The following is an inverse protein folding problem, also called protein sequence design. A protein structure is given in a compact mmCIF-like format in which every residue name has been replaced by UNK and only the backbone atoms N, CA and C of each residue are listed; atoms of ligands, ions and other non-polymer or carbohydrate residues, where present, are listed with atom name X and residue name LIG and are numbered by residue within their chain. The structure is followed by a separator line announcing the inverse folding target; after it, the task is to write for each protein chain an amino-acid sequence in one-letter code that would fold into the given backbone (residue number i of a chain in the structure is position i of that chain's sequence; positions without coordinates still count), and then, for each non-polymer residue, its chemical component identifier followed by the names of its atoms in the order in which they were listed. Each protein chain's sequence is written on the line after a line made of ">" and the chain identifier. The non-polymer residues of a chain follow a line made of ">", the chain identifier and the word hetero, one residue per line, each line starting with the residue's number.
data_IF_782915034965
#
_entry.id   IF_782915034965
#
_cell.length_a   1.000
_cell.length_b   1.000
_cell.length_c   1.000
_cell.angle_alpha   90.00
_cell.angle_beta   90.00
_cell.angle_gamma   90.00
#
_symmetry.space_group_name_H-M   'P 1'
#
loop_
_entity.id
_entity.type
_entity.pdbx_description
1 polymer ?
#
# COMPACT_ATOMS: atom_id res chain seq x y z
N UNK A 1 -1.31 -18.54 15.37
CA UNK A 1 0.35 -18.88 14.11
C UNK A 1 -0.77 -19.79 13.14
N UNK A 2 -1.15 -20.90 13.09
CA UNK A 2 -1.90 -21.93 12.54
C UNK A 2 -2.75 -21.24 11.20
N UNK A 3 -4.15 -20.43 11.80
CA UNK A 3 -4.89 -19.59 10.64
C UNK A 3 -4.06 -18.71 10.33
N UNK A 4 -3.24 -18.32 10.53
CA UNK A 4 -1.81 -17.18 9.91
C UNK A 4 -1.57 -17.82 8.54
N UNK A 5 -0.91 -18.99 8.76
CA UNK A 5 -0.15 -19.82 7.79
C UNK A 5 -1.15 -20.04 6.65
N UNK A 6 -2.10 -20.57 7.52
CA UNK A 6 -3.52 -21.57 6.33
C UNK A 6 -3.72 -20.16 5.36
N UNK A 7 -4.18 -18.94 6.00
CA UNK A 7 -4.54 -17.80 5.26
C UNK A 7 -3.34 -17.16 4.32
N UNK A 8 -1.57 -17.38 4.59
CA UNK A 8 -0.98 -17.12 3.53
C UNK A 8 -1.26 -18.10 2.74
N UNK A 9 -0.96 -18.83 3.08
CA UNK A 9 -1.06 -20.27 2.18
C UNK A 9 -2.46 -20.25 1.01
N UNK A 10 -3.94 -19.88 1.40
CA UNK A 10 -4.45 -19.30 0.86
C UNK A 10 -4.16 -18.20 -0.27
N UNK A 11 -3.81 -16.95 0.22
CA UNK A 11 -2.90 -15.95 -0.44
C UNK A 11 -2.17 -16.70 -1.87
N UNK A 12 -1.00 -17.49 -1.40
CA UNK A 12 -0.31 -18.16 -1.99
C UNK A 12 -0.94 -18.74 -3.54
N UNK A 13 -1.72 -19.55 -3.00
CA UNK A 13 -2.72 -20.28 -3.84
C UNK A 13 -2.99 -19.50 -4.99
N UNK A 14 -3.40 -17.90 -4.77
CA UNK A 14 -4.64 -17.36 -5.63
C UNK A 14 -3.87 -16.99 -6.75
N UNK A 15 -4.23 -16.79 -7.90
CA UNK A 15 -3.31 -16.35 -9.54
C UNK A 15 -2.86 -15.48 -9.15
N UNK A 16 -1.42 -15.54 -10.34
CA UNK A 16 -0.13 -14.65 -9.68
C UNK A 16 -0.55 -13.09 -9.56
N UNK A 17 -1.21 -12.33 -10.14
CA UNK A 17 -1.26 -10.74 -9.75
C UNK A 17 -1.85 -10.72 -8.73
N UNK A 18 -3.46 -11.47 -8.28
CA UNK A 18 -4.13 -11.30 -6.74
C UNK A 18 -2.75 -11.68 -5.57
N UNK A 19 -1.94 -12.69 -5.93
CA UNK A 19 -1.19 -13.13 -4.42
C UNK A 19 -0.35 -11.95 -4.86
N UNK A 20 0.12 -11.44 -5.34
CA UNK A 20 1.39 -10.21 -5.53
C UNK A 20 0.43 -9.13 -5.05
N UNK A 21 -0.81 -8.49 -5.56
CA UNK A 21 -1.41 -7.56 -4.50
C UNK A 21 -1.74 -8.09 -3.06
N UNK A 22 -1.79 -8.92 -2.85
CA UNK A 22 -2.13 -9.64 -1.37
C UNK A 22 -1.09 -9.47 -0.99
N UNK A 23 0.09 -9.64 -1.33
CA UNK A 23 1.48 -9.61 -0.53
C UNK A 23 1.61 -8.09 -0.67
N UNK A 24 1.44 -7.43 -1.58
CA UNK A 24 1.92 -5.85 -1.41
C UNK A 24 0.86 -5.09 -0.27
N UNK A 25 -0.10 -5.39 -0.45
CA UNK A 25 -1.04 -4.63 0.63
C UNK A 25 -0.40 -5.14 1.90
N UNK A 26 -0.42 -6.45 2.66
CA UNK A 26 0.27 -6.97 3.38
C UNK A 26 1.39 -6.60 3.92
N UNK A 27 2.15 -5.93 3.05
CA UNK A 27 3.60 -5.84 3.56
C UNK A 27 3.48 -4.38 3.56
N UNK A 28 2.88 -3.58 2.92
CA UNK A 28 2.70 -2.19 2.84
C UNK A 28 2.16 -2.05 4.74
N UNK A 29 0.36 -2.49 4.96
CA UNK A 29 -0.02 -2.51 6.21
C UNK A 29 0.82 -2.99 7.67
N UNK A 30 1.70 -3.63 7.01
CA UNK A 30 2.87 -4.44 8.70
C UNK A 30 3.91 -3.74 8.55
N UNK A 31 4.56 -2.72 7.32
CA UNK A 31 5.98 -2.18 7.02
C UNK A 31 6.12 -0.80 7.47
N UNK A 32 4.68 -0.20 6.73
CA UNK A 32 4.81 1.33 7.14
C UNK A 32 5.23 1.79 8.80
N UNK A 33 5.69 3.26 8.65
CA UNK A 33 5.60 3.93 10.10
C UNK A 33 4.21 4.57 10.63
N UNK A 34 3.14 4.55 9.88
CA UNK A 34 1.90 4.88 10.22
C UNK A 34 0.92 4.30 9.44
N UNK A 35 -0.64 4.16 10.00
CA UNK A 35 -1.30 3.61 9.57
C UNK A 35 -1.28 4.87 7.79
N UNK A 36 -1.43 3.96 6.74
CA UNK A 36 -2.07 4.40 5.88
C UNK A 36 -3.86 4.55 5.34
N UNK A 37 -4.35 5.66 4.86
CA UNK A 37 -5.85 5.49 4.38
C UNK A 37 -5.60 4.61 3.25
N UNK A 38 -6.74 3.87 2.65
CA UNK A 38 -6.91 3.38 1.14
C UNK A 38 -6.07 4.21 0.23
N UNK A 39 -6.54 5.26 -0.19
CA UNK A 39 -5.92 6.21 -1.16
C UNK A 39 -4.05 6.33 -0.81
N UNK A 40 -4.25 6.84 0.58
CA UNK A 40 -2.53 6.72 0.46
C UNK A 40 -2.15 5.31 -0.41
N UNK A 41 -2.56 4.13 0.12
CA UNK A 41 -2.07 3.10 -0.33
C UNK A 41 -2.60 2.47 -2.00
N UNK A 42 -3.75 3.45 -2.46
CA UNK A 42 -3.86 2.65 -3.49
C UNK A 42 -2.42 3.47 -4.63
N UNK A 43 -2.11 4.36 -4.35
CA UNK A 43 -1.40 5.45 -4.92
C UNK A 43 0.00 4.96 -4.69
N UNK A 44 0.47 4.25 -3.84
CA UNK A 44 1.45 3.62 -3.77
C UNK A 44 1.90 2.18 -4.38
N UNK A 45 0.98 1.52 -4.03
CA UNK A 45 0.60 0.73 -5.14
C UNK A 45 0.77 0.57 -7.15
N UNK A 46 0.02 1.82 -7.34
CA UNK A 46 0.10 2.01 -8.56
C UNK A 46 1.65 2.82 -8.89
N UNK A 47 2.42 2.89 -8.25
CA UNK A 47 3.95 3.38 -8.43
C UNK A 47 4.64 2.45 -9.04
N UNK A 48 4.90 2.85 -10.34
CA UNK A 48 5.78 1.93 -11.57
C UNK A 48 7.40 2.61 -11.43
N UNK A 49 8.02 2.11 -10.69
CA UNK A 49 9.88 2.20 -10.46
C UNK A 49 10.38 2.25 -12.17
N UNK A 50 10.58 4.00 -12.37
CA UNK A 50 11.30 4.87 -14.18
C UNK A 50 10.00 5.52 -14.57
N UNK A 51 9.11 5.57 -13.90
CA UNK A 51 7.86 6.43 -14.18
C UNK A 51 8.30 7.71 -13.93
N UNK A 52 7.20 9.21 -14.29
CA UNK A 52 7.21 10.47 -14.18
C UNK A 52 6.32 10.29 -14.06
N UNK A 53 5.04 10.20 -13.77
CA UNK A 53 4.01 10.08 -13.70
C UNK A 53 3.11 9.08 -12.42
N UNK A 54 2.19 9.30 -11.90
CA UNK A 54 1.47 8.09 -11.54
C UNK A 54 0.40 7.90 -12.20
N UNK A 55 0.38 6.66 -13.24
CA UNK A 55 -0.61 5.76 -14.01
C UNK A 55 -2.07 5.67 -13.45
N UNK A 56 -3.36 6.72 -13.59
CA UNK A 56 -4.08 6.19 -13.24
C UNK A 56 -4.95 4.74 -13.36
N UNK A 57 -4.62 3.98 -14.36
CA UNK A 57 -4.88 2.64 -14.87
C UNK A 57 -3.90 1.29 -13.64
N UNK A 58 -2.81 1.78 -13.65
CA UNK A 58 -2.86 0.60 -12.41
C UNK A 58 -3.16 0.98 -10.94
N UNK A 59 -4.36 1.62 -10.38
CA UNK A 59 -4.55 2.17 -9.36
C UNK A 59 -5.82 1.21 -8.96
N UNK A 60 -5.43 0.11 -8.36
CA UNK A 60 -6.14 -1.30 -7.32
C UNK A 60 -7.31 -0.54 -7.38
N UNK A 61 -8.96 -1.37 -7.39
CA UNK A 61 -9.85 -0.96 -6.74
C UNK A 61 -9.59 -1.57 -5.06
N UNK A 62 -10.29 -1.01 -4.12
CA UNK A 62 -10.47 -0.89 -2.67
C UNK A 62 -11.22 -2.29 -2.40
N UNK A 63 -12.19 -2.88 -3.12
CA UNK A 63 -12.28 -3.99 -3.07
C UNK A 63 -11.95 -5.70 -3.61
N UNK A 64 -10.68 -5.32 -4.65
CA UNK A 64 -9.81 -5.69 -4.54
C UNK A 64 -8.67 -6.12 -3.55
N UNK A 65 -8.18 -4.96 -3.11
CA UNK A 65 -7.16 -4.95 -2.22
C UNK A 65 -7.86 -5.81 -0.67
N UNK A 66 -8.62 -5.41 -0.29
CA UNK A 66 -9.72 -6.64 0.40
C UNK A 66 -9.59 -7.66 0.27
N UNK A 67 -10.21 -8.06 -0.88
CA UNK A 67 -10.69 -9.44 -1.31
C UNK A 67 -9.83 -10.13 -0.79
N UNK A 68 -8.21 -10.19 -2.09
CA UNK A 68 -7.36 -11.05 -2.19
C UNK A 68 -6.35 -11.29 -1.01
N UNK A 69 -6.84 -10.81 -0.09
CA UNK A 69 -6.14 -10.83 1.45
C UNK A 69 -6.40 -11.69 2.38
N UNK A 70 -7.60 -12.52 2.25
CA UNK A 70 -7.78 -13.95 2.42
C UNK A 70 -8.58 -13.63 3.94
N UNK A 71 -9.39 -12.35 4.54
CA UNK A 71 -9.87 -11.97 5.09
C UNK A 71 -8.99 -11.03 6.40
N UNK A 72 -7.29 -10.97 5.98
CA UNK A 72 -6.88 -10.49 7.59
C UNK A 72 -6.51 -9.15 7.01
N UNK A 73 -7.39 -8.18 5.84
CA UNK A 73 -6.74 -7.28 6.40
C UNK A 73 -7.98 -6.75 5.88
N UNK A 74 -9.23 -5.52 6.30
CA UNK A 74 -10.10 -4.46 7.07
C UNK A 74 -10.17 -3.19 6.81
N UNK A 75 -11.18 -2.02 6.73
CA UNK A 75 -11.09 -0.65 6.35
C UNK A 75 -11.61 -0.46 7.64
N UNK A 76 -10.86 0.70 8.46
CA UNK A 76 -12.37 1.35 9.26
C UNK A 76 -13.11 2.65 8.47
N UNK A 77 -14.22 2.20 8.56
CA UNK A 77 -15.12 3.02 7.67
C UNK A 77 -15.45 4.84 7.87
N UNK A 78 -14.86 4.56 9.76
CA UNK A 78 -14.59 6.10 10.15
C UNK A 78 -13.81 6.77 9.59
N UNK A 79 -12.60 6.48 9.59
CA UNK A 79 -11.05 6.95 9.16
C UNK A 79 -10.78 6.77 7.82
N UNK A 80 -11.53 5.28 6.89
CA UNK A 80 -10.48 5.34 5.91
C UNK A 80 -9.53 4.77 5.57
N UNK A 81 -9.13 3.71 6.82
CA UNK A 81 -7.29 3.70 7.04
C UNK A 81 -7.74 2.04 6.95
N UNK A 82 -6.86 1.69 6.19
CA UNK A 82 -7.00 0.48 5.76
C UNK A 82 -5.87 -0.22 6.83
N UNK A 83 -6.22 -1.59 7.34
CA UNK A 83 -5.51 -2.06 8.40
C UNK A 83 -5.60 -3.92 8.80
N UNK A 84 -5.05 -4.37 9.27
CA UNK A 84 -4.93 -5.84 9.56
C UNK A 84 -6.23 -6.19 10.36
N UNK A 85 -7.10 -7.07 10.51
CA UNK A 85 -7.89 -7.25 11.19
C UNK A 85 -8.04 -7.24 12.47
N UNK A 86 -7.25 -8.03 12.97
CA UNK A 86 -6.85 -7.68 14.77
C UNK A 86 -5.11 -7.40 14.98
N UNK A 87 -5.11 -6.77 16.05
CA UNK A 87 -3.67 -6.79 16.82
C UNK A 87 -3.13 -8.04 16.69
N UNK A 88 -3.30 -9.13 16.86
CA UNK A 88 -2.89 -10.32 17.02
C UNK A 88 -1.74 -10.47 15.44
N UNK A 89 -2.81 -10.29 14.12
CA UNK A 89 -2.80 -10.44 13.03
C UNK A 89 -1.30 -9.08 12.76
N UNK A 90 -0.91 -8.49 13.37
CA UNK A 90 0.17 -7.50 13.45
C UNK A 90 1.03 -7.78 13.76
N UNK A 91 1.03 -8.58 15.07
CA UNK A 91 1.71 -9.25 16.34
C UNK A 91 2.65 -10.36 15.27
N UNK A 92 1.83 -11.39 14.57
CA UNK A 92 2.14 -12.26 13.96
C UNK A 92 3.30 -11.48 12.53
N UNK A 93 2.62 -11.13 11.71
CA UNK A 93 3.46 -10.14 10.66
C UNK A 93 4.72 -9.95 11.12
N UNK A 94 4.64 -8.81 12.28
CA UNK A 94 6.41 -8.07 12.96
C UNK A 94 6.99 -9.49 13.40
N UNK A 95 6.59 -10.54 13.50
CA UNK A 95 7.37 -11.58 14.14
C UNK A 95 8.38 -12.29 13.14
N UNK A 96 7.17 -12.15 11.80
CA UNK A 96 7.54 -13.00 10.51
C UNK A 96 7.65 -11.86 9.29
N UNK A 97 7.82 -10.89 9.43
CA UNK A 97 8.46 -9.76 8.62
C UNK A 97 9.33 -10.42 7.64
N UNK A 98 10.52 -10.62 7.98
CA UNK A 98 11.69 -11.55 7.45
C UNK A 98 11.29 -12.63 6.43
N UNK A 99 10.49 -13.28 6.94
CA UNK A 99 9.88 -14.57 6.12
C UNK A 99 8.92 -14.16 5.15
N UNK A 100 8.20 -13.29 5.31
CA UNK A 100 6.91 -13.12 4.49
C UNK A 100 6.98 -11.62 3.49
N UNK A 101 8.00 -10.58 3.60
CA UNK A 101 8.30 -9.49 3.96
C UNK A 101 9.59 -8.54 4.10
N UNK A 102 10.80 -9.75 3.40
CA UNK A 102 12.14 -9.45 3.62
C UNK A 102 12.82 -8.10 2.80
N UNK A 103 11.97 -7.75 1.83
CA UNK A 103 12.25 -6.59 1.03
C UNK A 103 11.47 -5.10 1.49
N UNK A 104 10.31 -5.91 2.39
CA UNK A 104 9.34 -4.36 2.68
C UNK A 104 10.04 -2.90 2.84
N UNK A 105 10.84 -2.79 3.50
CA UNK A 105 11.32 -1.50 3.68
C UNK A 105 12.21 -0.91 2.45
N UNK A 106 13.02 -1.86 1.68
CA UNK A 106 13.80 -1.70 0.86
C UNK A 106 12.49 -0.70 -0.26
N UNK A 107 11.28 -1.92 -0.75
CA UNK A 107 9.99 -1.71 -1.33
C UNK A 107 9.84 -0.14 -1.28
N UNK A 108 9.06 0.00 0.07
CA UNK A 108 7.86 0.93 0.43
C UNK A 108 9.65 2.19 0.22
N UNK A 109 10.80 2.56 0.31
CA UNK A 109 11.70 3.49 -0.13
C UNK A 109 11.60 3.48 -1.33
N UNK A 110 11.73 2.56 -2.14
CA UNK A 110 11.62 2.76 -3.77
C UNK A 110 10.54 3.49 -4.47
N UNK A 111 9.36 2.66 -3.94
CA UNK A 111 8.27 3.44 -4.36
C UNK A 111 7.94 4.89 -3.72
N UNK A 112 8.42 5.42 -2.59
CA UNK A 112 8.49 6.67 -2.11
C UNK A 112 9.54 7.62 -3.08
N UNK A 113 10.60 7.04 -3.15
CA UNK A 113 11.55 7.98 -3.85
C UNK A 113 10.94 8.12 -5.04
N UNK A 114 10.58 7.16 -5.66
CA UNK A 114 9.79 7.14 -7.32
C UNK A 114 9.21 8.14 -7.31
N UNK A 115 7.96 7.83 -6.26
CA UNK A 115 6.37 8.97 -6.46
C UNK A 115 6.94 10.50 -6.20
N UNK A 116 7.93 10.67 -5.38
CA UNK A 116 8.32 12.00 -5.14
C UNK A 116 9.15 12.55 -6.09
N UNK A 117 10.19 11.96 -7.46
CA UNK A 117 10.24 12.21 -8.48
C UNK A 117 9.62 12.36 -9.63
N UNK A 118 8.11 12.34 -9.61
CA UNK A 118 7.51 12.82 -10.47
C UNK A 118 7.62 14.03 -10.33
N UNK A 119 6.95 14.26 -12.06
CA UNK A 119 7.39 15.62 -12.79
C UNK A 119 6.80 16.50 -12.62
N UNK A 120 5.26 16.46 -11.69
CA UNK A 120 4.47 17.17 -10.89
C UNK A 120 4.89 18.22 -9.82
N UNK A 121 6.10 17.01 -8.87
CA UNK A 121 6.86 17.99 -8.10
C UNK A 121 7.84 18.77 -8.98
N UNK A 122 8.40 18.51 -10.09
CA UNK A 122 9.51 19.64 -10.45
C UNK A 122 9.26 20.74 -9.94
N UNK A 123 7.68 21.30 -10.09
CA UNK A 123 7.24 22.84 -10.49
C UNK A 123 7.08 22.77 -9.49
N UNK A 124 7.36 24.76 -8.84
CA UNK A 124 6.92 25.42 -7.92
C UNK A 124 5.24 25.33 -7.99
N UNK A 125 4.44 25.19 -6.75
CA UNK A 125 3.25 26.20 -7.21
C UNK A 125 3.37 28.05 -6.99
N UNK A 126 2.73 27.57 -7.90
CA UNK A 126 2.66 29.47 -7.66
C UNK A 126 1.29 29.69 -6.93
N UNK A 127 1.03 29.99 -6.31
CA UNK A 127 -0.44 29.48 -5.56
C UNK A 127 -0.94 29.04 -4.45
N UNK A 128 -1.54 29.12 -3.13
CA UNK A 128 -2.23 28.25 -2.56
C UNK A 128 -3.23 27.56 -3.11
N UNK A 129 -3.92 27.73 -4.27
CA UNK A 129 -4.72 27.03 -4.81
C UNK A 129 -4.10 25.85 -5.35
N UNK A 130 -3.17 26.03 -5.98
CA UNK A 130 -2.34 24.99 -6.84
C UNK A 130 -1.80 24.19 -6.01
N UNK A 131 -0.92 24.51 -4.63
CA UNK A 131 -0.91 23.85 -4.02
C UNK A 131 -1.34 22.45 -3.49
N UNK A 132 -3.03 23.53 -2.80
CA UNK A 132 -3.75 21.93 -2.68
C UNK A 132 -4.16 20.90 -3.09
N UNK A 133 -4.61 22.04 -4.55
CA UNK A 133 -5.11 21.17 -5.52
C UNK A 133 -4.08 19.71 -6.38
N UNK A 134 -3.03 19.90 -6.02
CA UNK A 134 -1.78 18.80 -5.94
C UNK A 134 -1.71 18.08 -4.59
N UNK A 135 -1.89 18.70 -3.73
CA UNK A 135 -2.11 17.90 -2.82
C UNK A 135 -3.47 16.47 -2.60
N UNK A 136 -3.95 17.14 -3.13
CA UNK A 136 -5.53 16.05 -3.14
C UNK A 136 -5.47 15.15 -4.49
N UNK A 137 -4.45 15.34 -5.69
CA UNK A 137 -4.48 14.56 -6.47
C UNK A 137 -3.29 13.62 -6.51
N UNK A 138 -2.48 13.84 -5.29
CA UNK A 138 -1.52 12.82 -5.04
C UNK A 138 -1.37 12.48 -3.25
N UNK A 139 -2.16 11.73 -3.48
CA UNK A 139 -2.36 11.19 -1.70
C UNK A 139 -1.21 10.86 -1.64
N UNK A 140 -0.59 10.00 -1.46
CA UNK A 140 0.60 9.30 -0.92
C UNK A 140 1.65 10.48 -0.90
N UNK A 141 1.92 11.91 -1.19
CA UNK A 141 2.68 12.70 -0.88
C UNK A 141 2.96 12.52 0.54
N UNK A 142 2.00 12.73 1.74
CA UNK A 142 2.08 12.91 3.33
C UNK A 142 2.60 11.30 3.98
N UNK A 143 2.94 10.75 3.11
CA UNK A 143 3.29 9.40 4.00
C UNK A 143 5.19 9.56 4.12
#
# INVERSE_FOLDING_TARGET
>A
DTAYKDAMERIEGQVIGQNELAKQVLSWITCVKRPLTTAELQHALAVEVGNKELDEENIPEIEDMVSVCAGLVTIDEESGVIRLVHYTTQEYFERTQLRWFPNAETDIAIICVTYLSFDVFERCCLTEIDFKARLESNQLYHY
#
